data_IF_772252544125
#
_entry.id   IF_772252544125
#
_cell.length_a   1.000
_cell.length_b   1.000
_cell.length_c   1.000
_cell.angle_alpha   90.00
_cell.angle_beta   90.00
_cell.angle_gamma   90.00
#
_symmetry.space_group_name_H-M   'P 1'
#
loop_
_entity.id
_entity.type
_entity.pdbx_description
1 polymer ?
#
# COMPACT_ATOMS: atom_id res chain seq x y z
N UNK A 1 0.14 -25.95 -2.62
CA UNK A 1 -0.81 -25.40 -3.86
C UNK A 1 -1.60 -24.59 -3.84
N UNK A 2 -1.32 -23.53 -4.07
CA UNK A 2 -2.10 -21.82 -3.75
C UNK A 2 -3.08 -21.82 -4.86
N UNK A 3 -4.12 -21.30 -4.53
CA UNK A 3 -5.53 -20.94 -5.49
C UNK A 3 -6.12 -19.50 -5.91
N UNK A 4 -6.35 -19.41 -6.78
CA UNK A 4 -6.92 -18.28 -7.02
C UNK A 4 -8.30 -17.62 -5.70
N UNK A 5 -8.43 -17.25 -5.15
CA UNK A 5 -9.70 -17.06 -3.98
C UNK A 5 -10.05 -15.05 -4.27
N UNK A 6 -10.88 -15.21 -4.43
CA UNK A 6 -11.95 -14.21 -4.46
C UNK A 6 -12.38 -13.90 -3.01
N UNK A 7 -11.88 -12.13 -2.71
CA UNK A 7 -12.05 -12.10 -1.57
C UNK A 7 -12.61 -10.39 -1.96
N UNK A 8 -13.32 -9.98 -0.29
CA UNK A 8 -14.38 -8.60 -0.47
C UNK A 8 -13.39 -7.78 0.40
N UNK A 9 -12.84 -6.70 -0.60
CA UNK A 9 -12.44 -5.41 0.18
C UNK A 9 -13.02 -4.75 1.46
N UNK A 10 -12.38 -5.00 2.91
CA UNK A 10 -13.47 -4.40 3.47
C UNK A 10 -13.25 -2.45 3.89
N UNK A 11 -12.46 -2.29 2.89
CA UNK A 11 -12.51 -0.37 2.58
C UNK A 11 -13.56 -0.03 1.50
N UNK A 12 -13.69 -0.75 0.32
CA UNK A 12 -14.98 -0.47 -0.79
C UNK A 12 -15.84 -1.44 -0.87
N UNK A 13 -15.83 -1.94 -0.25
CA UNK A 13 -16.83 -3.80 -0.39
C UNK A 13 -16.75 -4.54 -1.61
N UNK A 14 -15.86 -3.90 -2.54
CA UNK A 14 -15.70 -4.63 -3.98
C UNK A 14 -14.99 -6.05 -3.71
N UNK A 15 -15.18 -7.04 -4.52
CA UNK A 15 -14.27 -8.40 -5.08
C UNK A 15 -12.94 -8.49 -5.39
N UNK A 16 -12.18 -8.46 -5.19
CA UNK A 16 -10.74 -8.59 -5.91
C UNK A 16 -10.37 -10.21 -6.02
N UNK A 17 -9.57 -10.61 -6.78
CA UNK A 17 -8.82 -12.11 -6.62
C UNK A 17 -7.69 -11.61 -5.84
N UNK A 18 -7.57 -12.41 -5.17
CA UNK A 18 -6.14 -12.79 -4.26
C UNK A 18 -5.50 -14.41 -4.80
N UNK A 19 -4.77 -14.14 -6.25
CA UNK A 19 -4.38 -14.92 -7.22
C UNK A 19 -2.77 -16.02 -6.39
N UNK A 20 -3.21 -17.11 -6.69
CA UNK A 20 -1.92 -17.76 -6.61
C UNK A 20 -0.49 -17.28 -6.04
N UNK A 21 -0.10 -16.43 -7.65
CA UNK A 21 0.89 -15.48 -7.24
C UNK A 21 1.17 -14.32 -6.24
N UNK A 22 -0.07 -14.17 -5.88
CA UNK A 22 0.11 -12.94 -4.49
C UNK A 22 0.32 -13.82 -3.22
N UNK A 23 -0.47 -14.82 -3.35
CA UNK A 23 -0.48 -15.67 -2.13
C UNK A 23 1.18 -16.24 -2.13
N UNK A 24 2.37 -16.46 -2.92
CA UNK A 24 3.35 -16.92 -2.76
C UNK A 24 4.53 -15.68 -2.19
N UNK A 25 3.87 -14.61 -3.08
CA UNK A 25 4.41 -13.83 -2.75
C UNK A 25 4.46 -12.98 -1.13
N UNK A 26 3.35 -12.95 -0.52
CA UNK A 26 2.96 -13.10 0.59
C UNK A 26 3.91 -13.65 1.25
N UNK A 27 3.61 -15.13 1.36
CA UNK A 27 4.44 -16.34 2.01
C UNK A 27 5.84 -15.91 1.89
N UNK A 28 6.60 -15.56 0.75
CA UNK A 28 7.86 -15.34 0.65
C UNK A 28 8.38 -14.20 1.87
N UNK A 29 7.78 -12.95 1.58
CA UNK A 29 7.79 -11.81 3.13
C UNK A 29 7.23 -11.79 4.19
N UNK A 30 6.65 -13.53 4.49
CA UNK A 30 6.60 -13.88 5.57
C UNK A 30 4.81 -13.31 6.20
N UNK A 31 4.19 -12.90 6.05
CA UNK A 31 2.89 -12.19 5.61
C UNK A 31 1.93 -13.79 6.08
N UNK A 32 1.78 -14.30 7.27
CA UNK A 32 0.49 -14.98 7.10
C UNK A 32 -0.58 -14.68 7.43
N UNK A 33 -1.25 -13.12 6.61
CA UNK A 33 -2.23 -13.19 6.58
C UNK A 33 -2.80 -12.67 5.38
N UNK A 34 -4.15 -13.18 4.95
CA UNK A 34 -4.97 -12.62 3.87
C UNK A 34 -4.83 -11.26 3.56
N UNK A 35 -4.85 -10.74 2.06
CA UNK A 35 -5.06 -9.56 2.17
C UNK A 35 -6.57 -8.92 2.76
N UNK A 36 -6.41 -7.75 3.35
CA UNK A 36 -8.06 -7.35 4.12
C UNK A 36 -8.59 -6.38 2.76
N UNK A 37 -7.51 -5.61 1.46
CA UNK A 37 -7.99 -4.81 1.17
C UNK A 37 -7.75 -4.94 -0.30
N UNK A 38 -8.24 -4.73 -1.29
CA UNK A 38 -8.11 -4.29 -2.46
C UNK A 38 -6.80 -3.55 -3.52
N UNK A 39 -5.84 -4.15 -4.16
CA UNK A 39 -4.60 -3.22 -4.66
C UNK A 39 -4.99 -1.73 -4.74
N UNK A 40 -6.32 -1.62 -5.03
CA UNK A 40 -7.05 -0.13 -5.57
C UNK A 40 -6.56 0.81 -4.07
N UNK A 41 -7.14 0.17 -2.95
CA UNK A 41 -7.15 0.84 -1.98
C UNK A 41 -5.93 0.82 -0.93
N UNK A 42 -4.93 -0.02 -1.49
CA UNK A 42 -3.58 -0.10 -0.49
C UNK A 42 -2.99 0.84 -1.36
N UNK A 43 -3.13 1.09 -2.81
CA UNK A 43 -2.45 2.26 -3.54
C UNK A 43 -2.65 3.18 -3.30
N UNK A 44 -4.20 3.74 -3.16
CA UNK A 44 -4.89 4.87 -2.73
C UNK A 44 -4.24 5.53 -1.43
N UNK A 45 -4.33 4.53 -0.33
CA UNK A 45 -3.55 4.61 0.98
C UNK A 45 -1.97 5.61 0.77
N UNK A 46 -1.08 4.44 -0.17
CA UNK A 46 0.05 4.77 0.04
C UNK A 46 0.19 6.33 -0.96
N UNK A 47 -0.46 6.00 -1.85
CA UNK A 47 -0.78 8.04 -2.83
C UNK A 47 -1.13 8.87 -1.22
N UNK A 48 -1.61 8.61 -0.85
CA UNK A 48 -2.28 9.40 0.36
C UNK A 48 -1.30 9.87 1.67
N UNK A 49 -0.17 8.86 1.89
CA UNK A 49 0.83 9.09 2.76
C UNK A 49 1.47 9.86 2.01
N UNK A 50 1.85 9.87 1.04
CA UNK A 50 2.60 10.80 0.20
C UNK A 50 2.05 12.41 0.24
N UNK A 51 1.75 12.71 0.81
CA UNK A 51 0.86 14.35 0.72
C UNK A 51 2.01 15.18 0.72
N UNK A 52 1.67 16.05 0.23
CA UNK A 52 2.61 17.31 -0.83
C UNK A 52 3.55 17.57 0.56
N UNK A 53 4.95 16.97 0.10
CA UNK A 53 5.97 17.36 0.88
C UNK A 53 6.01 18.95 0.91
N UNK A 54 6.04 19.53 1.93
CA UNK A 54 5.92 20.96 2.40
C UNK A 54 7.45 21.56 2.31
N UNK A 55 8.00 21.37 1.36
CA UNK A 55 9.09 21.79 1.07
C UNK A 55 9.56 23.66 1.94
N UNK A 56 10.02 23.84 3.12
CA UNK A 56 10.03 25.00 3.75
C UNK A 56 11.71 25.26 3.10
N UNK A 57 11.56 26.62 2.61
CA UNK A 57 12.89 27.22 2.17
C UNK A 57 13.55 27.80 3.33
N UNK A 58 15.01 27.33 3.63
CA UNK A 58 15.71 27.41 5.05
C UNK A 58 16.54 28.36 4.51
N UNK A 59 16.56 29.46 5.25
CA UNK A 59 18.03 30.58 5.40
C UNK A 59 18.81 30.41 5.91
N UNK A 60 20.04 30.22 4.84
CA UNK A 60 21.48 29.74 5.73
C UNK A 60 21.85 30.78 6.38
N UNK A 61 22.46 30.11 7.88
CA UNK A 61 23.39 31.22 8.79
C UNK A 61 24.38 32.11 8.39
N UNK A 62 24.81 31.37 6.97
CA UNK A 62 25.99 31.75 5.82
C UNK A 62 25.91 33.20 5.43
N UNK A 63 24.01 33.46 4.81
CA UNK A 63 23.54 34.17 3.87
C UNK A 63 22.28 35.14 4.52
N UNK A 64 22.57 35.20 5.95
CA UNK A 64 21.06 35.76 6.95
C UNK A 64 21.70 36.88 7.59
N UNK A 65 22.57 37.73 7.61
CA UNK A 65 23.37 38.75 8.20
C UNK A 65 23.71 40.19 7.61
#
# INVERSE_FOLDING_TARGET
MYEDKTLICKECGKEFVFTAGEQEFYAEKGFVNEPQRCKACRDARKNAAKGERQMYTATCARCGG
#
